data_IF_741411487498
#
_entry.id   IF_741411487498
#
_cell.length_a   1.000
_cell.length_b   1.000
_cell.length_c   1.000
_cell.angle_alpha   90.00
_cell.angle_beta   90.00
_cell.angle_gamma   90.00
#
_symmetry.space_group_name_H-M   'P 1'
#
loop_
_entity.id
_entity.type
_entity.pdbx_description
1 polymer ?
#
# COMPACT_ATOMS: atom_id res chain seq x y z
N UNK A 1 20.14 15.58 40.02
CA UNK A 1 20.22 15.81 38.32
C UNK A 1 19.57 14.57 36.92
N UNK A 2 18.62 14.87 37.03
CA UNK A 2 17.81 13.69 35.98
C UNK A 2 18.43 13.96 34.27
N UNK A 3 19.32 13.06 33.96
CA UNK A 3 19.56 13.26 32.17
C UNK A 3 18.23 12.72 31.71
N UNK A 4 17.52 14.32 31.34
CA UNK A 4 16.40 13.36 29.93
C UNK A 4 17.01 12.70 28.81
N UNK A 5 16.37 11.87 28.38
CA UNK A 5 17.18 10.54 27.29
C UNK A 5 16.09 11.40 25.98
N UNK A 6 17.24 12.71 25.71
CA UNK A 6 16.36 13.05 23.83
C UNK A 6 17.12 12.12 23.10
N UNK A 7 15.71 11.34 23.01
CA UNK A 7 16.09 10.92 21.81
C UNK A 7 15.49 11.31 20.40
N UNK A 8 16.74 11.33 19.69
CA UNK A 8 16.95 12.36 18.42
C UNK A 8 15.41 11.76 18.05
N UNK A 9 14.74 12.98 17.74
CA UNK A 9 13.41 12.87 16.80
C UNK A 9 14.04 11.78 15.53
N UNK A 10 13.20 10.99 15.00
CA UNK A 10 13.56 9.98 13.31
C UNK A 10 13.63 11.02 12.38
N UNK A 11 14.63 11.33 11.68
CA UNK A 11 14.68 12.14 10.78
C UNK A 11 13.68 12.47 9.57
N UNK A 12 13.08 13.44 9.99
CA UNK A 12 11.69 14.22 9.40
C UNK A 12 12.29 14.69 7.66
N UNK A 13 11.65 14.32 6.74
CA UNK A 13 12.02 14.61 5.54
C UNK A 13 10.68 15.03 4.71
N UNK A 14 10.24 16.24 5.13
CA UNK A 14 9.22 17.19 4.90
C UNK A 14 8.83 16.94 2.69
N UNK A 15 10.08 16.83 2.61
CA UNK A 15 10.23 16.69 0.54
C UNK A 15 9.77 15.46 0.47
N UNK A 16 9.52 14.52 1.42
CA UNK A 16 9.28 12.99 0.84
C UNK A 16 7.74 12.99 0.82
N UNK A 17 7.47 13.58 1.61
CA UNK A 17 5.84 14.35 2.02
C UNK A 17 5.40 14.57 0.74
N UNK A 18 6.21 15.72 0.34
CA UNK A 18 5.81 16.57 -1.25
C UNK A 18 5.73 15.33 -2.16
N UNK A 19 6.60 14.97 -2.17
CA UNK A 19 6.57 13.67 -3.39
C UNK A 19 5.47 12.77 -3.08
N UNK A 20 5.06 12.34 -1.88
CA UNK A 20 3.57 11.51 -2.16
C UNK A 20 2.47 12.33 -2.52
N UNK A 21 2.27 13.89 -2.25
CA UNK A 21 1.73 15.00 -2.17
C UNK A 21 1.58 14.88 -4.09
N UNK A 22 2.78 15.06 -4.58
CA UNK A 22 2.72 15.25 -5.80
C UNK A 22 2.22 13.34 -6.70
N UNK A 23 2.58 12.69 -6.34
CA UNK A 23 1.73 11.43 -6.52
C UNK A 23 0.56 11.06 -6.68
N UNK A 24 -0.16 11.67 -5.43
CA UNK A 24 -1.47 11.66 -4.82
C UNK A 24 -2.27 12.82 -6.16
N UNK A 25 -1.56 13.63 -6.39
CA UNK A 25 -2.20 14.84 -7.50
C UNK A 25 -1.98 14.50 -9.03
N UNK A 26 -1.44 13.75 -9.43
CA UNK A 26 -0.95 13.53 -10.43
C UNK A 26 -2.06 12.27 -11.14
N UNK A 27 -2.63 11.26 -9.72
CA UNK A 27 -3.39 10.30 -9.76
C UNK A 27 -4.97 11.12 -10.03
N UNK A 28 -5.52 11.68 -9.01
CA UNK A 28 -6.45 12.46 -9.12
C UNK A 28 -6.84 13.48 -10.17
N UNK A 29 -6.03 14.22 -10.76
CA UNK A 29 -5.85 14.69 -12.23
C UNK A 29 -6.10 13.87 -13.45
N UNK A 30 -5.68 12.76 -13.66
CA UNK A 30 -5.93 11.83 -14.29
C UNK A 30 -7.24 11.25 -13.89
N UNK A 31 -7.85 11.08 -12.89
CA UNK A 31 -9.33 10.81 -12.37
C UNK A 31 -10.37 12.03 -12.71
N UNK A 32 -10.23 12.95 -12.73
CA UNK A 32 -10.98 14.16 -13.41
C UNK A 32 -10.68 14.40 -14.50
N UNK A 33 -10.08 14.28 -15.77
CA UNK A 33 -9.75 14.15 -17.13
C UNK A 33 -8.39 13.70 -17.50
N UNK A 34 -8.65 12.26 -18.12
CA UNK A 34 -7.26 11.59 -18.46
C UNK A 34 -6.40 12.66 -19.64
N UNK A 35 -6.71 12.88 -20.77
CA UNK A 35 -5.94 13.83 -21.20
C UNK A 35 -4.85 15.44 -20.72
N UNK A 36 -5.55 15.69 -19.14
CA UNK A 36 -4.66 16.80 -19.06
C UNK A 36 -3.27 16.31 -18.36
N UNK A 37 -3.13 14.91 -17.98
CA UNK A 37 -2.07 14.30 -17.57
C UNK A 37 -2.18 13.06 -17.92
N UNK A 38 -1.91 12.27 -19.40
CA UNK A 38 -1.83 11.27 -20.05
C UNK A 38 -0.71 10.52 -19.21
N UNK A 39 -0.72 9.34 -18.51
CA UNK A 39 0.18 8.28 -17.90
C UNK A 39 -0.17 8.77 -15.87
N UNK A 40 -1.11 9.76 -15.90
CA UNK A 40 -0.90 10.14 -14.20
C UNK A 40 -1.14 9.29 -13.42
N UNK A 41 -1.58 7.99 -13.75
CA UNK A 41 -1.67 6.84 -12.84
C UNK A 41 -0.41 6.20 -12.21
N UNK A 42 0.39 6.78 -13.13
CA UNK A 42 2.01 6.14 -12.47
C UNK A 42 2.32 6.90 -11.20
N UNK A 43 1.82 7.62 -10.92
CA UNK A 43 1.25 8.25 -9.58
C UNK A 43 1.52 7.49 -8.59
N UNK A 44 0.62 6.36 -8.79
CA UNK A 44 0.56 5.06 -7.60
C UNK A 44 2.15 4.85 -7.77
N UNK A 45 2.84 4.08 -8.71
CA UNK A 45 3.90 3.69 -8.70
C UNK A 45 4.85 4.35 -7.76
N UNK A 46 4.89 5.47 -7.95
CA UNK A 46 6.13 6.26 -7.30
C UNK A 46 5.54 6.09 -5.88
N UNK A 47 4.19 6.50 -5.81
CA UNK A 47 3.61 6.45 -4.44
C UNK A 47 4.35 5.42 -3.73
N UNK A 48 4.11 4.08 -4.45
CA UNK A 48 4.72 2.86 -3.58
C UNK A 48 5.99 3.22 -3.11
N UNK A 49 6.73 3.11 -4.30
CA UNK A 49 8.24 3.23 -4.04
C UNK A 49 8.53 4.22 -2.67
N UNK A 50 7.97 5.11 -2.85
CA UNK A 50 8.04 5.90 -1.11
C UNK A 50 7.85 5.24 -0.11
N UNK A 51 6.43 4.60 -0.09
CA UNK A 51 5.98 3.87 0.76
C UNK A 51 7.51 2.68 1.54
N UNK A 52 7.64 1.93 0.12
CA UNK A 52 8.86 1.44 0.60
C UNK A 52 10.59 1.99 1.26
N UNK A 53 10.82 3.02 1.06
CA UNK A 53 11.87 3.79 1.37
C UNK A 53 11.48 4.73 2.66
N UNK A 54 9.70 4.57 3.08
CA UNK A 54 9.83 5.17 4.34
C UNK A 54 9.52 3.94 5.34
N UNK A 55 9.04 3.10 5.10
CA UNK A 55 9.03 2.05 5.94
C UNK A 55 10.68 1.27 6.48
N UNK A 56 10.98 1.27 5.44
CA UNK A 56 12.77 0.95 5.11
C UNK A 56 13.55 1.78 6.17
N UNK A 57 13.53 3.08 6.14
CA UNK A 57 13.91 4.48 7.28
C UNK A 57 13.38 4.15 8.41
N UNK A 58 11.96 3.74 8.68
CA UNK A 58 11.25 4.16 9.71
C UNK A 58 12.36 3.18 10.89
N UNK A 59 12.34 1.83 10.23
CA UNK A 59 13.58 0.87 11.24
C UNK A 59 14.58 1.52 11.59
N UNK A 60 15.40 2.39 10.63
CA UNK A 60 16.77 2.84 11.22
C UNK A 60 16.74 3.89 12.74
N UNK A 61 15.14 4.09 13.44
CA UNK A 61 15.24 4.45 14.57
C UNK A 61 14.86 3.35 15.54
N UNK A 62 14.87 1.93 15.33
CA UNK A 62 14.65 0.94 16.17
C UNK A 62 15.87 0.71 17.30
N UNK A 63 15.98 0.53 18.55
CA UNK A 63 16.90 0.24 19.58
C UNK A 63 16.50 -1.15 20.31
N UNK A 64 15.70 -1.61 19.88
CA UNK A 64 15.10 -2.53 20.98
C UNK A 64 16.00 -3.97 20.25
N UNK A 65 15.90 -5.10 21.18
CA UNK A 65 16.32 -6.42 21.31
C UNK A 65 15.20 -7.68 20.79
N UNK A 66 15.67 -8.22 19.83
CA UNK A 66 14.98 -9.66 19.59
C UNK A 66 13.20 -9.02 18.67
N UNK A 67 13.26 -9.90 18.88
CA UNK A 67 11.86 -10.68 17.31
C UNK A 67 10.50 -9.98 17.76
N UNK A 68 10.12 -10.48 19.14
CA UNK A 68 9.01 -9.30 19.49
C UNK A 68 8.90 -8.06 19.69
N UNK A 69 10.20 -7.37 20.24
CA UNK A 69 9.72 -5.71 20.42
C UNK A 69 9.90 -5.25 18.71
N UNK A 70 10.94 -6.02 17.94
CA UNK A 70 10.63 -5.41 16.77
C UNK A 70 9.43 -5.66 15.97
N UNK A 71 8.71 -6.35 16.16
CA UNK A 71 7.42 -6.60 15.75
C UNK A 71 6.14 -5.78 16.14
N UNK A 72 6.57 -5.79 17.68
CA UNK A 72 5.62 -4.88 17.83
C UNK A 72 5.90 -3.06 17.67
N UNK A 73 6.83 -2.86 17.69
CA UNK A 73 7.61 -1.89 17.41
C UNK A 73 7.06 -1.26 16.19
N UNK A 74 7.14 -2.05 15.27
CA UNK A 74 6.61 -2.17 13.79
C UNK A 74 5.59 -2.07 13.33
N UNK A 75 4.77 -2.95 13.67
CA UNK A 75 3.37 -2.90 13.87
C UNK A 75 2.64 -1.96 14.10
N UNK A 76 2.42 -1.13 16.03
CA UNK A 76 1.76 -0.36 16.73
C UNK A 76 1.51 1.08 15.76
N UNK A 77 2.85 1.04 15.51
CA UNK A 77 2.96 2.49 14.77
C UNK A 77 2.27 2.26 13.72
N UNK A 78 2.54 1.43 12.52
CA UNK A 78 1.69 1.60 11.32
C UNK A 78 0.03 1.79 11.63
N UNK A 79 -0.63 1.04 12.90
CA UNK A 79 -1.78 0.76 13.03
C UNK A 79 -2.22 1.86 13.87
N UNK A 80 -1.42 2.71 14.50
CA UNK A 80 -1.90 4.26 15.10
C UNK A 80 -1.93 4.73 13.73
N UNK A 81 -1.33 4.84 13.11
CA UNK A 81 -1.37 5.76 11.82
C UNK A 81 -2.31 5.69 10.36
N UNK A 82 -2.21 4.85 10.18
CA UNK A 82 -3.58 3.78 9.37
C UNK A 82 -4.79 3.80 9.62
N UNK A 83 -5.08 3.01 10.48
CA UNK A 83 -6.69 2.74 11.14
C UNK A 83 -7.54 3.57 11.57
N UNK A 84 -6.88 4.87 12.28
CA UNK A 84 -7.93 5.92 12.25
C UNK A 84 -7.89 6.47 11.05
N UNK A 85 -7.51 6.78 10.10
CA UNK A 85 -7.71 7.19 8.81
C UNK A 85 -8.67 6.56 7.79
N UNK A 86 -8.15 5.02 7.98
CA UNK A 86 -9.23 3.55 6.90
C UNK A 86 -10.70 3.77 7.89
N UNK A 87 -10.78 4.02 9.14
CA UNK A 87 -11.79 4.01 9.61
C UNK A 87 -12.42 4.88 9.43
N UNK A 88 -12.06 5.88 9.37
CA UNK A 88 -12.85 7.29 9.20
C UNK A 88 -12.91 7.32 7.78
N UNK A 89 -12.52 7.21 6.85
CA UNK A 89 -12.67 6.76 5.40
C UNK A 89 -14.03 6.07 4.76
N UNK A 90 -13.43 4.73 5.64
CA UNK A 90 -14.54 3.69 5.78
C UNK A 90 -16.13 4.16 5.97
N UNK A 91 -16.08 4.77 6.87
CA UNK A 91 -17.50 5.37 7.40
C UNK A 91 -17.91 6.41 6.45
N UNK A 92 -17.57 6.98 6.53
CA UNK A 92 -17.64 8.47 5.45
C UNK A 92 -18.03 8.23 3.88
N UNK A 93 -17.55 7.38 3.80
CA UNK A 93 -18.03 6.85 2.50
C UNK A 93 -18.79 5.77 2.68
N UNK A 94 -19.27 5.14 3.55
CA UNK A 94 -20.17 4.01 3.73
C UNK A 94 -21.76 5.05 4.18
N UNK A 95 -21.33 5.77 4.75
CA UNK A 95 -22.78 7.46 4.78
C UNK A 95 -22.94 8.00 3.91
N UNK A 96 -21.98 8.25 2.89
CA UNK A 96 -22.25 9.33 1.73
C UNK A 96 -22.61 8.30 0.55
N UNK A 97 -22.68 7.17 0.86
CA UNK A 97 -23.01 6.11 -0.42
C UNK A 97 -24.50 5.99 0.40
N UNK A 98 -25.00 5.39 1.13
CA UNK A 98 -26.12 5.40 1.81
C UNK A 98 -27.40 6.46 1.63
N UNK A 99 -26.49 8.09 1.66
CA UNK A 99 -27.45 9.06 1.47
C UNK A 99 -27.75 9.87 -0.79
N UNK A 100 -26.27 9.26 -1.04
CA UNK A 100 -26.35 9.53 -2.47
C UNK A 100 -26.25 8.69 -3.30
N UNK A 101 -25.96 7.67 -3.32
CA UNK A 101 -26.19 6.83 -4.45
C UNK A 101 -27.52 5.70 -3.79
N UNK A 102 -28.69 5.61 -5.28
CA UNK A 102 -29.06 4.50 -5.11
C UNK A 102 -29.14 3.53 -5.15
N UNK A 103 -29.64 2.99 -4.10
CA UNK A 103 -29.43 1.14 -3.47
C UNK A 103 -29.58 0.12 -5.26
N UNK A 104 -30.41 0.39 -6.07
CA UNK A 104 -29.99 -0.39 -7.17
C UNK A 104 -28.68 -0.52 -7.76
N UNK A 105 -28.43 0.60 -7.59
CA UNK A 105 -26.94 1.34 -8.36
C UNK A 105 -25.47 0.28 -7.57
N UNK A 106 -25.86 0.21 -5.91
CA UNK A 106 -25.25 -0.23 -5.33
C UNK A 106 -25.20 -2.02 -5.14
N UNK A 107 -24.42 -2.42 -5.66
CA UNK A 107 -24.25 -4.18 -5.90
C UNK A 107 -23.40 -4.66 -4.50
N UNK A 108 -23.58 -6.12 -4.50
CA UNK A 108 -22.65 -7.10 -3.32
C UNK A 108 -21.28 -6.72 -3.96
N UNK A 109 -20.41 -6.61 -4.73
CA UNK A 109 -19.04 -6.30 -4.74
C UNK A 109 -18.89 -4.99 -4.32
N UNK A 110 -19.52 -4.13 -4.33
CA UNK A 110 -19.52 -2.73 -3.81
C UNK A 110 -19.06 -3.09 -1.87
N UNK A 111 -20.49 -3.49 -1.47
CA UNK A 111 -20.60 -3.84 -0.20
C UNK A 111 -19.06 -5.20 0.55
N UNK A 112 -18.94 -5.74 -0.69
CA UNK A 112 -17.52 -6.94 -0.68
C UNK A 112 -16.15 -5.95 -0.43
N UNK A 113 -16.25 -4.93 -1.18
CA UNK A 113 -14.88 -3.93 -1.18
C UNK A 113 -14.63 -3.52 -0.11
N UNK A 114 -15.71 -3.00 0.70
CA UNK A 114 -15.99 -2.11 1.52
C UNK A 114 -15.31 -2.74 2.80
N UNK A 115 -16.09 -3.88 3.16
CA UNK A 115 -15.71 -4.64 3.94
C UNK A 115 -14.12 -5.45 4.21
N UNK A 116 -13.52 -5.84 2.56
CA UNK A 116 -12.56 -6.54 2.52
C UNK A 116 -11.23 -5.37 2.50
N UNK A 117 -11.71 -4.17 2.71
CA UNK A 117 -11.17 -3.01 2.83
C UNK A 117 -10.57 -2.51 4.15
N UNK A 118 -11.51 -3.46 5.34
CA UNK A 118 -10.95 -2.93 6.64
C UNK A 118 -9.75 -3.94 7.00
N UNK A 119 -10.02 -5.14 6.36
CA UNK A 119 -8.72 -6.19 6.68
C UNK A 119 -8.01 -6.11 5.90
N UNK A 120 -7.49 -5.34 4.74
CA UNK A 120 -6.53 -4.58 3.86
C UNK A 120 -6.76 -6.13 2.41
N UNK A 121 -8.00 -6.38 1.91
CA UNK A 121 -8.18 -7.06 1.13
C UNK A 121 -8.79 -7.17 -0.01
N UNK A 122 -9.25 -5.46 0.06
CA UNK A 122 -10.23 -4.87 -1.48
C UNK A 122 -9.56 -5.48 -2.42
N UNK A 123 -8.35 -5.35 -2.70
CA UNK A 123 -7.59 -5.27 -4.00
C UNK A 123 -7.46 -6.73 -4.58
N UNK A 124 -8.03 -8.07 -3.72
CA UNK A 124 -8.36 -9.36 -4.50
C UNK A 124 -9.87 -9.19 -4.68
N UNK A 125 -10.63 -8.28 -3.97
CA UNK A 125 -12.23 -8.07 -4.96
C UNK A 125 -12.06 -7.68 -5.84
N UNK A 126 -11.12 -6.31 -6.53
CA UNK A 126 -11.17 -5.94 -7.41
C UNK A 126 -10.20 -6.53 -8.74
N UNK A 127 -9.13 -6.77 -8.53
CA UNK A 127 -8.73 -8.42 -9.15
C UNK A 127 -9.63 -8.98 -9.82
N UNK A 128 -10.72 -9.73 -9.24
CA UNK A 128 -11.80 -10.47 -9.80
C UNK A 128 -12.52 -9.70 -10.71
N UNK A 129 -12.92 -8.28 -10.74
CA UNK A 129 -13.85 -8.06 -11.18
C UNK A 129 -13.41 -7.20 -12.72
N UNK A 130 -14.52 -7.24 -13.43
CA UNK A 130 -13.99 -6.53 -14.83
C UNK A 130 -14.03 -7.61 -15.67
N UNK A 131 -14.64 -9.14 -15.37
CA UNK A 131 -14.09 -10.11 -16.34
C UNK A 131 -15.46 -10.48 -17.18
N UNK A 132 -16.75 -10.00 -16.33
CA UNK A 132 -17.85 -10.09 -17.19
C UNK A 132 -18.58 -8.67 -17.79
N UNK A 133 -19.47 -8.97 -19.32
CA UNK A 133 -20.12 -7.97 -19.73
C UNK A 133 -20.78 -6.75 -18.83
N UNK A 134 -21.69 -7.88 -18.13
CA UNK A 134 -22.79 -7.02 -16.68
C UNK A 134 -21.68 -6.35 -15.76
N UNK A 135 -20.57 -6.37 -15.66
CA UNK A 135 -19.75 -6.70 -13.90
C UNK A 135 -19.47 -4.97 -13.88
N UNK A 136 -20.01 -4.53 -13.06
CA UNK A 136 -20.19 -2.93 -12.47
C UNK A 136 -18.81 -2.63 -12.08
N UNK A 137 -18.75 -1.62 -13.15
CA UNK A 137 -16.72 -1.53 -13.58
C UNK A 137 -16.63 -0.82 -12.41
N UNK A 138 -15.04 -1.07 -11.83
CA UNK A 138 -14.50 -0.29 -10.93
C UNK A 138 -14.56 1.03 -10.37
N UNK A 139 -14.63 1.58 -11.81
CA UNK A 139 -15.17 3.11 -11.59
C UNK A 139 -16.15 3.50 -10.88
N UNK A 140 -17.19 2.75 -10.76
CA UNK A 140 -18.15 2.98 -9.73
C UNK A 140 -18.37 2.27 -8.41
N UNK A 141 -17.04 1.90 -8.04
CA UNK A 141 -16.90 1.36 -6.59
C UNK A 141 -16.45 2.47 -6.00
N UNK A 142 -17.28 2.76 -4.72
CA UNK A 142 -17.19 3.70 -3.86
C UNK A 142 -15.74 3.56 -2.71
N UNK A 143 -15.27 2.34 -2.93
CA UNK A 143 -14.22 1.58 -2.34
C UNK A 143 -12.45 1.39 -2.84
N UNK A 144 -12.75 1.64 -3.96
CA UNK A 144 -11.98 1.61 -5.31
C UNK A 144 -10.18 1.62 -4.95
N UNK A 145 -10.11 3.04 -4.15
CA UNK A 145 -8.86 3.62 -3.77
C UNK A 145 -8.37 3.00 -2.68
N UNK A 146 -9.10 2.08 -2.24
CA UNK A 146 -8.35 1.73 -0.81
C UNK A 146 -7.74 0.23 -1.45
N UNK A 147 -7.66 -0.26 -2.82
CA UNK A 147 -6.94 -1.35 -3.40
C UNK A 147 -5.52 -1.37 -2.96
N UNK A 148 -5.06 0.27 -2.93
CA UNK A 148 -3.44 0.56 -3.00
C UNK A 148 -2.61 0.43 -1.53
N UNK A 149 -4.01 0.94 -0.71
CA UNK A 149 -3.80 0.67 0.66
C UNK A 149 -3.54 -0.76 1.15
N UNK A 150 -4.13 -1.79 0.33
CA UNK A 150 -4.39 -2.85 1.14
C UNK A 150 -3.44 -3.53 0.60
N UNK A 151 -2.61 -3.31 -0.94
CA UNK A 151 -1.24 -3.99 -0.90
C UNK A 151 -0.21 -3.38 -0.54
N UNK A 152 -0.18 -2.18 0.30
CA UNK A 152 0.77 -1.60 1.00
C UNK A 152 0.55 -2.40 2.63
N UNK A 153 -0.63 -2.13 2.95
CA UNK A 153 -0.63 -3.46 4.55
C UNK A 153 0.02 -4.95 4.47
N UNK A 154 -0.42 -5.36 3.14
CA UNK A 154 0.47 -6.88 2.44
C UNK A 154 1.19 -6.73 2.51
N UNK A 155 2.29 -5.94 2.08
CA UNK A 155 3.68 -5.45 2.42
C UNK A 155 4.41 -5.25 3.68
N UNK A 156 3.19 -4.81 4.07
CA UNK A 156 3.77 -4.26 6.16
C UNK A 156 3.70 -5.90 7.10
N UNK A 157 2.60 -7.10 6.15
CA UNK A 157 3.07 -8.22 6.89
C UNK A 157 4.13 -8.92 6.79
N UNK A 158 4.75 -8.91 5.32
CA UNK A 158 5.86 -9.81 4.82
C UNK A 158 7.32 -9.14 4.82
N UNK A 159 6.96 -8.05 5.38
CA UNK A 159 8.58 -6.92 5.32
C UNK A 159 9.37 -6.85 6.92
N UNK A 160 8.68 -7.23 7.67
CA UNK A 160 9.11 -7.55 8.82
C UNK A 160 10.17 -8.93 8.68
N UNK A 161 9.25 -9.47 8.24
CA UNK A 161 10.07 -10.89 8.00
C UNK A 161 11.59 -11.17 6.87
N UNK A 162 11.55 -10.47 6.21
CA UNK A 162 12.10 -10.19 4.54
C UNK A 162 13.33 -9.13 5.44
N UNK A 163 13.44 -8.15 6.31
CA UNK A 163 14.17 -7.45 7.12
C UNK A 163 14.66 -7.91 8.38
N UNK A 164 14.04 -9.12 8.64
CA UNK A 164 14.86 -9.68 10.16
C UNK A 164 16.28 -10.16 10.25
N UNK A 165 16.83 -10.84 8.94
CA UNK A 165 18.02 -10.80 9.13
C UNK A 165 19.24 -9.33 8.61
N UNK A 166 18.74 -8.57 9.04
CA UNK A 166 19.29 -7.03 8.93
C UNK A 166 19.86 -6.66 10.13
N UNK A 167 19.08 -7.27 11.20
CA UNK A 167 19.48 -6.73 12.80
C UNK A 167 20.04 -7.79 12.85
N UNK A 168 20.81 -8.82 12.02
CA UNK A 168 21.85 -9.92 12.60
C UNK A 168 23.24 -9.48 12.32
N UNK A 169 23.56 -8.42 11.75
CA UNK A 169 24.53 -7.62 11.02
C UNK A 169 25.28 -7.72 9.67
N UNK A 170 26.54 -7.23 9.26
CA UNK A 170 26.88 -7.32 8.41
C UNK A 170 26.32 -8.58 7.22
N UNK A 171 26.68 -9.87 7.67
CA UNK A 171 26.19 -10.96 6.52
C UNK A 171 24.57 -10.80 6.50
N UNK A 172 23.60 -10.44 7.77
CA UNK A 172 22.35 -10.36 7.44
C UNK A 172 21.95 -9.50 6.78
N UNK A 173 22.71 -8.15 6.90
CA UNK A 173 22.29 -7.36 5.85
C UNK A 173 22.74 -7.72 4.47
N UNK A 174 23.61 -8.60 3.78
CA UNK A 174 23.84 -8.90 2.64
C UNK A 174 22.49 -10.00 2.25
N UNK A 175 22.28 -11.19 3.66
CA UNK A 175 20.68 -11.89 3.27
C UNK A 175 19.66 -11.35 2.73
N UNK A 176 19.08 -10.30 3.86
CA UNK A 176 18.41 -8.99 3.56
C UNK A 176 18.24 -8.23 2.10
N UNK A 177 19.06 -7.96 1.60
CA UNK A 177 19.52 -7.27 0.10
C UNK A 177 19.14 -8.54 -0.70
N UNK A 178 19.97 -9.58 -0.45
CA UNK A 178 19.25 -10.39 -1.39
C UNK A 178 18.04 -11.04 -1.72
N UNK A 179 17.15 -11.23 -0.20
CA UNK A 179 16.07 -11.65 -0.59
C UNK A 179 15.22 -10.34 -1.10
N UNK A 180 15.77 -8.89 -0.49
CA UNK A 180 15.07 -8.02 -0.90
C UNK A 180 14.70 -8.17 -3.01
N UNK A 181 16.19 -8.28 -3.24
CA UNK A 181 16.16 -7.84 -4.63
C UNK A 181 15.73 -9.13 -5.36
N UNK A 182 15.74 -10.85 -4.27
CA UNK A 182 15.24 -11.66 -5.51
C UNK A 182 13.86 -12.12 -5.40
N UNK A 183 13.18 -11.04 -4.70
CA UNK A 183 11.35 -10.95 -4.50
C UNK A 183 10.92 -10.12 -5.37
N UNK A 184 11.96 -8.50 -5.56
CA UNK A 184 11.92 -7.92 -6.03
C UNK A 184 11.88 -8.34 -7.93
N UNK A 185 13.03 -8.95 -8.09
CA UNK A 185 13.31 -9.66 -9.32
C UNK A 185 11.90 -10.57 -9.79
N UNK A 186 11.62 -11.69 -8.67
CA UNK A 186 10.31 -12.45 -9.05
C UNK A 186 9.11 -11.65 -9.53
N UNK A 187 9.01 -10.36 -8.50
CA UNK A 187 7.86 -9.75 -9.18
C UNK A 187 7.58 -9.53 -10.02
N UNK A 188 9.16 -8.75 -10.65
CA UNK A 188 9.02 -7.88 -11.83
C UNK A 188 8.45 -8.96 -13.16
N UNK A 189 9.51 -9.99 -13.08
CA UNK A 189 9.07 -11.66 -14.00
C UNK A 189 7.57 -11.52 -14.09
N UNK A 190 6.94 -12.01 -12.93
CA UNK A 190 5.22 -11.84 -12.42
C UNK A 190 4.45 -11.19 -13.09
N UNK A 191 5.18 -9.60 -13.15
CA UNK A 191 4.14 -8.43 -13.25
C UNK A 191 4.60 -8.29 -14.65
N UNK A 192 5.40 -8.56 -15.53
CA UNK A 192 5.68 -8.66 -17.38
C UNK A 192 5.05 -10.18 -17.48
N UNK A 193 4.32 -10.97 -17.37
CA UNK A 193 3.84 -12.01 -17.55
C UNK A 193 2.36 -11.62 -17.30
N UNK A 194 2.21 -11.43 -16.21
CA UNK A 194 0.45 -11.25 -16.04
C UNK A 194 -0.34 -10.19 -16.64
N UNK A 195 0.67 -8.90 -17.02
CA UNK A 195 0.56 -7.92 -18.02
C UNK A 195 -0.32 -8.19 -19.01
N UNK A 196 0.27 -9.26 -19.44
CA UNK A 196 -0.13 -10.33 -20.83
C UNK A 196 -1.57 -11.15 -20.50
N UNK A 197 -1.20 -12.02 -19.31
CA UNK A 197 -2.07 -12.88 -19.18
C UNK A 197 -3.42 -12.47 -18.58
N UNK A 198 -3.28 -11.52 -17.83
CA UNK A 198 -4.80 -10.55 -17.41
C UNK A 198 -4.40 -9.36 -16.49
N UNK A 199 -4.26 -8.52 -17.63
CA UNK A 199 -4.00 -7.04 -17.36
C UNK A 199 -4.56 -6.10 -15.87
N UNK A 200 -6.05 -7.08 -15.03
CA UNK A 200 -6.68 -6.29 -14.35
C UNK A 200 -6.14 -6.95 -12.60
N UNK A 201 -5.54 -8.21 -13.07
CA UNK A 201 -4.98 -8.97 -11.99
C UNK A 201 -3.59 -8.50 -11.87
N UNK A 202 -2.26 -8.08 -12.69
CA UNK A 202 -1.31 -7.47 -12.64
C UNK A 202 -1.23 -6.05 -11.93
N UNK A 203 -3.28 -5.48 -12.25
CA UNK A 203 -2.88 -4.02 -11.88
C UNK A 203 -3.20 -4.44 -10.39
N UNK A 204 -3.92 -4.73 -10.01
CA UNK A 204 -4.12 -5.02 -8.46
C UNK A 204 -3.68 -5.81 -7.05
N UNK A 205 -2.53 -6.98 -8.15
CA UNK A 205 -2.67 -8.00 -6.88
C UNK A 205 -1.41 -7.72 -6.34
N UNK A 206 -1.02 -7.41 -5.45
CA UNK A 206 0.36 -7.49 -4.75
C UNK A 206 1.51 -7.87 -5.26
N UNK A 207 1.88 -9.23 -5.45
CA UNK A 207 2.91 -10.08 -6.20
C UNK A 207 3.17 -9.53 -7.21
N UNK A 208 2.80 -8.47 -8.41
CA UNK A 208 2.65 -8.36 -9.41
C UNK A 208 3.49 -6.78 -9.07
N UNK A 209 2.97 -6.29 -8.07
CA UNK A 209 3.45 -4.66 -7.88
C UNK A 209 4.26 -4.92 -6.52
N UNK A 210 4.64 -5.72 -5.85
CA UNK A 210 5.94 -5.86 -4.73
C UNK A 210 7.29 -5.14 -5.10
N UNK A 211 7.91 -5.36 -6.40
CA UNK A 211 8.62 -4.64 -6.68
C UNK A 211 9.16 -3.32 -6.57
N UNK A 212 7.48 -2.49 -6.41
CA UNK A 212 7.78 -1.35 -6.21
C UNK A 212 7.93 -0.95 -4.64
N UNK A 213 7.31 -1.80 -3.92
CA UNK A 213 7.62 -1.47 -2.71
C UNK A 213 9.38 -1.78 -2.38
N UNK A 214 9.65 -2.74 -3.02
CA UNK A 214 11.08 -3.76 -2.39
C UNK A 214 12.22 -2.67 -3.33
N UNK A 215 12.23 -1.61 -4.03
CA UNK A 215 13.19 -0.69 -4.96
C UNK A 215 14.09 -0.49 -3.67
#
# INVERSE_FOLDING_TARGET
MSHGVTGSPARYYPYIDGLRALAVLSVLVYHLHGPWLPGGFVGVDVFFVISGFVVSASIASFKGQGLWQFLAYFYARRIRRIFPALIACLLITSLASALFIPSIWLSEVNQRTGIYAFFGLSNFILAQTGRDYFAPTTEFNPYTHTWSLAVEEQFYLVFPFLFLAWLSGPRGRKLSVLLFAATAAASVVLAGWQSQANPTQAYFLTPARFWELAA
#
